data_IF_092259745928
#
_entry.id   IF_092259745928
#
_cell.length_a   1.000
_cell.length_b   1.000
_cell.length_c   1.000
_cell.angle_alpha   90.00
_cell.angle_beta   90.00
_cell.angle_gamma   90.00
#
_symmetry.space_group_name_H-M   'P 1'
#
loop_
_entity.id
_entity.type
_entity.pdbx_description
1 polymer ?
#
# COMPACT_ATOMS: atom_id res chain seq x y z
N UNK A 1 7.67 7.76 -22.97
CA UNK A 1 7.47 7.73 -21.26
C UNK A 1 7.86 6.34 -20.83
N UNK A 2 8.24 6.18 -19.80
CA UNK A 2 8.69 5.14 -19.48
C UNK A 2 7.94 4.82 -18.14
N UNK A 3 7.26 3.25 -18.51
CA UNK A 3 6.26 2.80 -17.59
C UNK A 3 7.25 2.64 -16.21
N UNK A 4 6.36 2.48 -15.18
CA UNK A 4 6.64 2.06 -13.65
C UNK A 4 6.79 0.60 -14.04
N UNK A 5 7.29 0.05 -13.70
CA UNK A 5 7.62 -1.44 -13.36
C UNK A 5 7.64 -1.87 -11.83
N UNK A 6 6.66 -2.56 -11.53
CA UNK A 6 6.41 -3.31 -9.95
C UNK A 6 6.80 -4.59 -9.60
N UNK A 7 7.28 -5.02 -8.90
CA UNK A 7 7.72 -6.33 -8.44
C UNK A 7 6.95 -6.62 -7.05
N UNK A 8 6.47 -7.94 -7.05
CA UNK A 8 5.67 -8.29 -6.05
C UNK A 8 6.71 -10.26 -5.46
N UNK A 9 6.92 -10.16 -4.28
CA UNK A 9 7.50 -11.07 -3.69
C UNK A 9 6.71 -12.10 -2.88
N UNK A 10 6.56 -13.27 -2.98
CA UNK A 10 5.93 -14.17 -2.87
C UNK A 10 5.06 -15.48 -3.78
N UNK A 11 5.40 -15.04 -5.31
CA UNK A 11 4.70 -16.11 -6.17
C UNK A 11 5.39 -15.78 -7.20
N UNK A 12 5.48 -16.32 -7.91
CA UNK A 12 6.47 -16.57 -9.15
C UNK A 12 5.39 -16.17 -10.46
N UNK A 13 4.00 -15.63 -10.39
CA UNK A 13 3.17 -15.35 -11.03
C UNK A 13 1.78 -14.76 -10.83
N UNK A 14 1.55 -13.95 -11.49
CA UNK A 14 0.03 -13.39 -10.97
C UNK A 14 -1.22 -13.90 -11.23
N UNK A 15 -2.01 -14.58 -10.18
CA UNK A 15 -2.85 -15.54 -10.25
C UNK A 15 -4.14 -14.72 -9.76
N UNK A 16 -5.41 -13.99 -11.07
CA UNK A 16 -5.95 -12.97 -10.35
C UNK A 16 -7.34 -13.35 -9.50
N UNK A 17 -7.43 -14.90 -9.51
CA UNK A 17 -8.28 -15.77 -8.91
C UNK A 17 -7.86 -16.08 -7.23
N UNK A 18 -6.60 -15.72 -7.10
CA UNK A 18 -6.11 -15.74 -5.85
C UNK A 18 -6.24 -14.47 -5.50
N UNK A 19 -6.46 -13.31 -6.08
CA UNK A 19 -6.71 -11.90 -5.18
C UNK A 19 -7.49 -11.75 -4.25
N UNK A 20 -7.22 -11.82 -3.10
CA UNK A 20 -8.24 -10.91 -2.03
C UNK A 20 -8.79 -9.71 -2.40
N UNK A 21 -10.16 -9.17 -2.26
CA UNK A 21 -10.60 -7.65 -2.18
C UNK A 21 -10.18 -7.62 -0.97
N UNK A 22 -9.93 -6.15 -0.55
CA UNK A 22 -9.50 -4.60 0.33
C UNK A 22 -11.10 -5.05 1.33
N UNK A 23 -10.26 -5.31 2.57
CA UNK A 23 -11.28 -5.02 3.82
C UNK A 23 -10.96 -4.26 5.21
N UNK A 24 -11.43 -3.39 5.22
CA UNK A 24 -10.81 -2.40 6.04
C UNK A 24 -10.74 -2.85 7.39
N UNK A 25 -9.61 -2.99 7.96
CA UNK A 25 -9.55 -3.49 9.73
C UNK A 25 -9.68 -2.09 10.64
N UNK A 26 -10.48 -2.18 11.57
CA UNK A 26 -10.82 -1.28 12.52
C UNK A 26 -9.50 -0.65 12.98
N UNK A 27 -9.99 0.67 12.64
CA UNK A 27 -8.61 1.23 13.47
C UNK A 27 -7.12 1.04 13.23
N UNK A 28 -6.97 0.53 12.36
CA UNK A 28 -5.60 0.07 11.08
C UNK A 28 -5.40 0.31 10.49
N UNK A 29 -4.42 1.40 10.26
CA UNK A 29 -3.86 1.87 8.77
C UNK A 29 -3.99 1.13 8.01
N UNK A 30 -3.56 -0.68 7.89
CA UNK A 30 -3.23 -1.47 6.64
C UNK A 30 -4.15 -2.32 6.93
N UNK A 31 -4.86 -2.21 5.20
CA UNK A 31 -6.12 -3.41 5.22
C UNK A 31 -6.16 -4.25 4.94
N UNK A 32 -7.13 -5.36 4.94
CA UNK A 32 -6.57 -7.27 4.57
C UNK A 32 -6.87 -7.11 3.30
N UNK A 33 -6.19 -8.19 2.17
CA UNK A 33 -6.24 -7.95 1.16
C UNK A 33 -5.43 -7.33 -0.02
N UNK A 34 -5.76 -7.20 -1.18
CA UNK A 34 -4.80 -6.53 -2.44
C UNK A 34 -3.68 -7.20 -2.44
N UNK A 35 -2.76 -6.40 -3.72
CA UNK A 35 -1.39 -7.22 -3.88
C UNK A 35 -0.94 -6.11 -3.62
N UNK A 36 0.23 -6.80 -2.78
CA UNK A 36 1.26 -5.52 -2.22
C UNK A 36 2.41 -5.59 -2.99
N UNK A 37 3.54 -4.55 -3.54
CA UNK A 37 4.51 -4.34 -4.45
C UNK A 37 5.47 -3.43 -4.13
N UNK A 38 6.56 -3.56 -4.89
CA UNK A 38 7.36 -2.26 -4.69
C UNK A 38 8.04 -1.46 -6.29
N UNK A 39 7.86 -0.77 -6.57
CA UNK A 39 8.66 -0.06 -7.75
C UNK A 39 10.39 -0.78 -7.55
N UNK A 40 10.27 -1.12 -9.08
CA UNK A 40 12.11 -1.31 -9.24
C UNK A 40 12.70 -0.42 -8.44
N UNK A 41 12.42 0.66 -8.60
CA UNK A 41 13.11 1.92 -8.79
C UNK A 41 13.43 2.51 -7.76
N UNK A 42 12.65 2.24 -6.17
CA UNK A 42 12.29 2.60 -5.16
C UNK A 42 13.67 2.56 -3.98
N UNK A 43 13.68 3.44 -3.65
CA UNK A 43 15.51 3.56 -2.82
C UNK A 43 14.73 2.45 -1.57
N UNK A 44 13.76 2.00 -0.98
CA UNK A 44 13.39 1.05 0.14
C UNK A 44 12.91 0.44 -0.35
N UNK A 45 12.97 -0.78 -1.34
CA UNK A 45 11.81 -1.65 -1.52
C UNK A 45 11.78 -2.30 -0.64
N UNK A 46 10.46 -3.33 -0.63
CA UNK A 46 10.21 -4.67 -0.02
C UNK A 46 11.93 -5.43 0.20
N UNK A 47 12.13 -5.82 -1.19
CA UNK A 47 13.33 -6.86 -0.93
C UNK A 47 14.52 -6.11 0.21
N UNK A 48 14.92 -5.00 0.03
CA UNK A 48 16.26 -4.39 0.88
C UNK A 48 15.71 -4.53 2.46
N UNK A 49 14.07 -4.18 2.84
CA UNK A 49 13.34 -4.04 3.71
C UNK A 49 14.05 -5.13 4.45
N UNK A 50 13.36 -6.55 3.81
CA UNK A 50 13.30 -8.05 4.32
C UNK A 50 14.80 -8.13 4.98
N UNK A 51 15.83 -8.43 3.67
CA UNK A 51 17.12 -8.37 3.89
C UNK A 51 17.99 -7.80 5.16
N UNK A 52 17.81 -6.31 5.60
CA UNK A 52 18.09 -5.15 6.25
C UNK A 52 17.29 -6.21 7.58
N UNK A 53 16.08 -6.68 7.84
CA UNK A 53 15.56 -6.90 8.65
C UNK A 53 15.70 -8.41 8.86
N UNK A 54 16.30 -9.09 8.65
CA UNK A 54 16.51 -10.76 8.29
C UNK A 54 15.19 -11.58 8.45
N UNK A 55 13.94 -10.80 7.36
CA UNK A 55 12.62 -10.94 7.49
C UNK A 55 12.04 -11.53 6.11
N UNK A 56 11.67 -13.00 6.19
CA UNK A 56 10.82 -14.04 4.93
C UNK A 56 12.45 -13.52 4.08
N UNK A 57 13.96 -13.60 4.14
CA UNK A 57 14.57 -13.75 3.14
C UNK A 57 13.84 -14.94 1.90
N UNK A 58 13.77 -16.02 2.40
CA UNK A 58 13.68 -17.03 1.98
C UNK A 58 12.35 -17.31 0.68
N UNK A 59 11.40 -16.21 1.53
CA UNK A 59 10.57 -15.72 -0.04
C UNK A 59 10.49 -14.77 -1.00
N UNK A 60 11.62 -14.35 -1.06
CA UNK A 60 12.37 -13.51 -1.86
C UNK A 60 12.41 -14.32 -3.43
N UNK A 61 12.76 -14.98 -3.43
CA UNK A 61 13.36 -16.31 -4.55
C UNK A 61 11.85 -16.26 -5.88
N UNK A 62 10.84 -16.23 -5.14
CA UNK A 62 9.27 -16.05 -6.01
C UNK A 62 9.15 -14.55 -6.45
N UNK A 63 9.01 -14.29 -7.14
CA UNK A 63 8.74 -13.07 -7.38
C UNK A 63 8.06 -12.50 -9.15
N UNK A 64 7.09 -11.94 -9.58
CA UNK A 64 6.69 -12.07 -10.86
C UNK A 64 6.99 -10.19 -10.86
N UNK A 65 6.86 -9.40 -11.79
CA UNK A 65 7.24 -7.92 -12.36
C UNK A 65 6.07 -7.95 -12.92
N UNK A 66 5.86 -6.54 -13.06
CA UNK A 66 4.27 -6.08 -13.94
C UNK A 66 4.18 -4.54 -13.72
N UNK A 67 3.60 -4.37 -15.05
CA UNK A 67 3.42 -2.83 -15.34
C UNK A 67 1.22 -2.66 -14.74
N UNK A 68 0.99 -1.32 -14.93
CA UNK A 68 0.09 -1.02 -14.47
C UNK A 68 -0.89 -0.15 -16.07
N UNK A 69 -2.24 -0.70 -15.93
CA UNK A 69 -2.98 0.30 -16.86
C UNK A 69 -2.69 1.45 -17.05
N UNK A 70 -2.60 2.02 -17.80
CA UNK A 70 -2.84 3.84 -18.29
C UNK A 70 -3.84 4.67 -17.52
N UNK A 71 -4.60 3.93 -17.73
CA UNK A 71 -5.94 4.29 -17.30
C UNK A 71 -5.88 4.43 -15.67
N UNK A 72 -4.90 3.47 -15.19
CA UNK A 72 -5.06 3.51 -13.44
C UNK A 72 -4.99 4.62 -12.26
N UNK A 73 -6.02 4.48 -11.54
CA UNK A 73 -6.18 5.93 -10.80
C UNK A 73 -5.39 5.42 -9.31
N UNK A 74 -4.14 6.19 -9.52
CA UNK A 74 -3.08 5.90 -8.17
C UNK A 74 -2.82 7.28 -7.28
N UNK A 75 -3.26 7.01 -6.14
CA UNK A 75 -3.05 7.58 -5.30
C UNK A 75 -1.45 7.81 -4.53
N UNK A 76 -0.71 8.91 -4.32
CA UNK A 76 0.82 8.95 -4.02
C UNK A 76 0.43 9.23 -2.28
N UNK A 77 1.34 8.83 -1.50
CA UNK A 77 1.45 9.39 -0.22
C UNK A 77 3.15 9.77 -0.39
N UNK A 78 3.45 10.91 0.43
CA UNK A 78 4.47 11.16 0.38
C UNK A 78 5.12 11.99 1.69
N UNK A 79 3.83 12.57 2.39
CA UNK A 79 3.68 13.28 3.26
C UNK A 79 2.62 12.97 4.18
N UNK A 80 2.35 12.93 5.70
CA UNK A 80 1.53 12.97 6.25
C UNK A 80 0.01 13.50 6.21
N UNK A 81 0.61 14.72 5.35
CA UNK A 81 -0.83 15.42 5.12
C UNK A 81 -1.56 14.82 3.68
N UNK A 82 -0.86 14.07 3.12
CA UNK A 82 -1.82 13.20 1.96
C UNK A 82 -2.42 12.51 2.94
N UNK A 83 -2.62 11.92 3.63
CA UNK A 83 -3.48 11.14 4.46
C UNK A 83 -4.85 11.81 4.98
N UNK A 84 -4.45 12.86 5.30
CA UNK A 84 -6.44 13.63 4.96
C UNK A 84 -6.78 14.29 3.42
N UNK A 85 -6.13 13.93 2.58
CA UNK A 85 -6.69 13.92 1.09
C UNK A 85 -7.68 13.07 0.66
N UNK A 86 -7.74 11.79 1.99
CA UNK A 86 -8.59 10.65 1.49
C UNK A 86 -9.98 10.37 2.49
N UNK A 87 -10.43 9.40 1.47
CA UNK A 87 -11.27 9.27 3.10
C UNK A 87 -11.14 8.68 4.27
N UNK A 88 -11.79 9.08 5.46
CA UNK A 88 -10.55 8.73 6.36
C UNK A 88 -12.54 7.61 7.52
N UNK A 89 -11.36 6.57 8.42
CA UNK A 89 -12.30 5.75 9.15
C UNK A 89 -13.55 6.85 10.28
N UNK A 90 -14.64 6.27 10.49
CA UNK A 90 -15.07 6.89 11.71
C UNK A 90 -14.76 6.53 12.99
N UNK A 91 -14.21 7.22 13.67
CA UNK A 91 -13.80 6.61 15.08
C UNK A 91 -14.90 6.58 15.99
N UNK A 92 -15.79 7.29 15.49
CA UNK A 92 -16.65 6.87 16.96
C UNK A 92 -17.38 6.33 17.55
N UNK A 93 -17.27 4.77 16.71
CA UNK A 93 -17.93 3.60 17.75
C UNK A 93 -16.95 2.96 18.01
N UNK A 94 -15.30 3.16 18.58
CA UNK A 94 -14.78 2.34 19.10
C UNK A 94 -14.08 3.40 19.97
N UNK A 95 -13.43 4.68 20.11
CA UNK A 95 -12.70 5.72 20.85
C UNK A 95 -13.66 6.60 21.02
N UNK A 96 -13.92 7.52 22.48
CA UNK A 96 -14.20 8.39 23.01
C UNK A 96 -13.48 9.48 21.73
N UNK A 97 -13.88 10.90 21.33
CA UNK A 97 -13.80 12.11 20.26
C UNK A 97 -12.24 12.05 20.84
N UNK A 98 -11.98 12.48 22.14
CA UNK A 98 -10.87 13.19 22.35
C UNK A 98 -9.54 12.37 21.73
N UNK A 99 -9.60 11.30 22.01
CA UNK A 99 -8.86 10.26 21.61
C UNK A 99 -8.56 9.88 20.20
N UNK A 100 -9.33 11.06 19.10
CA UNK A 100 -9.21 10.68 17.97
C UNK A 100 -7.57 11.33 17.05
N UNK A 101 -7.64 12.79 17.50
CA UNK A 101 -6.55 13.40 17.43
C UNK A 101 -4.92 12.65 17.56
N UNK A 102 -5.11 11.55 19.02
CA UNK A 102 -4.06 10.70 19.82
C UNK A 102 -3.99 9.58 18.77
N UNK A 103 -4.84 8.92 18.15
CA UNK A 103 -4.52 7.72 17.20
C UNK A 103 -4.24 8.08 15.81
N UNK A 104 -4.45 9.59 15.43
CA UNK A 104 -4.08 9.76 13.94
C UNK A 104 -5.26 9.68 12.94
N UNK A 105 -4.57 9.49 11.73
CA UNK A 105 -6.25 9.46 10.58
C UNK A 105 -5.85 7.72 10.38
N UNK A 106 -6.87 7.39 10.06
CA UNK A 106 -7.07 5.94 9.47
C UNK A 106 -7.36 5.95 8.17
N UNK A 107 -6.71 5.38 7.25
CA UNK A 107 -7.75 5.84 6.04
C UNK A 107 -9.08 4.38 5.35
N UNK A 108 -10.17 5.04 4.76
CA UNK A 108 -10.90 3.91 4.71
C UNK A 108 -10.81 3.82 3.20
N UNK A 109 -10.22 2.38 3.13
CA UNK A 109 -9.60 1.86 2.24
C UNK A 109 -11.23 1.55 1.16
N UNK A 110 -11.75 0.89 1.56
CA UNK A 110 -13.71 0.70 1.17
C UNK A 110 -13.76 1.70 0.56
N UNK A 111 -13.84 2.61 1.29
CA UNK A 111 -14.57 3.87 0.74
C UNK A 111 -13.27 4.82 -0.54
N UNK A 112 -12.24 4.43 -0.16
CA UNK A 112 -11.07 4.75 -1.94
C UNK A 112 -11.58 3.61 -2.85
N UNK A 113 -12.03 2.92 -3.01
CA UNK A 113 -12.09 1.90 -3.86
C UNK A 113 -13.56 2.52 -4.74
N UNK A 114 -14.55 3.07 -3.65
CA UNK A 114 -15.80 3.44 -4.14
C UNK A 114 -15.80 4.29 -4.79
N UNK A 115 -14.74 5.43 -4.52
CA UNK A 115 -14.46 6.32 -5.12
C UNK A 115 -13.47 6.51 -6.30
N UNK A 116 -13.50 5.36 -6.75
CA UNK A 116 -12.40 4.93 -8.19
C UNK A 116 -11.11 4.61 -8.00
N UNK A 117 -10.50 4.93 -7.02
CA UNK A 117 -9.41 4.74 -6.30
C UNK A 117 -8.66 3.08 -6.80
N UNK A 118 -7.97 2.89 -7.69
CA UNK A 118 -7.02 1.77 -7.86
C UNK A 118 -5.97 0.74 -7.02
N UNK A 119 -5.14 1.81 -6.67
CA UNK A 119 -4.19 1.41 -6.27
C UNK A 119 -3.23 2.77 -5.30
N UNK A 120 -2.62 2.67 -4.05
CA UNK A 120 -2.10 3.76 -3.84
C UNK A 120 -0.32 3.33 -3.38
N UNK A 121 0.52 4.37 -3.50
CA UNK A 121 1.77 4.31 -4.11
C UNK A 121 2.59 4.91 -2.97
N UNK A 122 3.35 4.81 -2.05
CA UNK A 122 3.78 5.01 -0.61
C UNK A 122 4.85 5.19 -0.84
N UNK A 123 5.82 6.76 -0.73
CA UNK A 123 7.47 6.78 -0.40
C UNK A 123 7.74 7.42 0.83
N UNK A 124 8.03 6.04 1.98
CA UNK A 124 8.19 6.14 3.08
C UNK A 124 9.67 7.35 2.78
N UNK A 125 10.38 6.97 1.95
CA UNK A 125 11.99 7.24 1.74
C UNK A 125 12.03 8.59 1.57
N UNK A 126 11.15 9.15 0.85
CA UNK A 126 11.61 10.80 0.14
C UNK A 126 10.00 11.22 1.00
N UNK A 127 9.30 10.91 2.08
CA UNK A 127 8.23 11.55 2.70
C UNK A 127 8.73 11.69 3.85
N UNK A 128 7.97 12.55 4.68
CA UNK A 128 8.06 12.89 6.04
C UNK A 128 8.00 12.44 7.05
N UNK A 129 9.14 12.18 8.41
CA UNK A 129 9.48 11.43 9.03
C UNK A 129 7.80 11.02 9.96
N UNK A 130 6.96 11.83 10.08
CA UNK A 130 5.48 11.62 10.58
C UNK A 130 4.84 10.96 9.83
N UNK A 131 4.66 10.70 8.28
CA UNK A 131 4.31 9.56 7.33
C UNK A 131 4.97 8.13 8.42
N UNK A 132 5.95 7.81 7.94
CA UNK A 132 6.79 6.62 8.72
C UNK A 132 5.92 6.15 10.24
N UNK A 133 5.54 6.65 11.16
CA UNK A 133 4.69 6.83 12.12
C UNK A 133 3.09 6.42 11.84
N UNK A 134 2.67 7.33 10.98
CA UNK A 134 1.34 7.36 11.07
C UNK A 134 0.99 6.29 9.86
N UNK A 135 1.71 5.62 9.41
CA UNK A 135 1.55 4.11 8.12
C UNK A 135 2.78 3.20 8.98
N UNK A 136 2.71 2.96 10.34
CA UNK A 136 3.59 2.28 11.12
C UNK A 136 3.16 0.50 10.45
N UNK A 137 4.06 -0.28 10.02
CA UNK A 137 3.60 -1.77 9.74
C UNK A 137 3.58 -1.48 8.08
N UNK A 138 3.55 -0.61 7.59
CA UNK A 138 3.51 -0.23 5.58
C UNK A 138 4.97 -0.82 5.67
N UNK A 139 6.10 -0.52 6.54
CA UNK A 139 7.67 -1.27 6.33
C UNK A 139 8.62 -0.40 5.55
N UNK A 140 7.88 0.00 4.19
CA UNK A 140 9.51 -0.06 3.09
C UNK A 140 7.92 1.06 2.27
N UNK A 141 8.76 1.64 0.85
CA UNK A 141 8.11 1.82 -0.31
C UNK A 141 7.74 0.43 -0.79
N UNK A 142 6.12 1.01 -1.12
CA UNK A 142 5.76 0.28 -1.47
C UNK A 142 4.31 0.24 -2.40
N UNK A 143 3.56 -0.25 -3.19
CA UNK A 143 2.67 0.31 -4.04
C UNK A 143 1.57 -1.58 -3.57
N UNK A 144 -0.28 -0.71 -3.08
CA UNK A 144 -1.19 -1.54 -2.51
C UNK A 144 -2.00 -1.46 -3.66
N UNK A 145 -1.96 -2.55 -4.41
CA UNK A 145 -3.00 -2.93 -5.46
C UNK A 145 -4.39 -3.02 -4.94
N UNK A 146 -5.51 -2.48 -4.98
CA UNK A 146 -6.71 -2.52 -4.52
C UNK A 146 -7.48 -3.20 -5.89
N UNK A 147 -7.32 -2.75 -6.98
CA UNK A 147 -8.14 -3.30 -8.17
C UNK A 147 -7.04 -3.82 -8.79
N UNK A 148 -7.41 -5.61 -8.89
CA UNK A 148 -6.86 -6.38 -9.73
C UNK A 148 -6.99 -6.19 -11.57
N UNK A 149 -7.70 -5.48 -11.95
CA UNK A 149 -7.79 -5.41 -13.48
C UNK A 149 -6.75 -4.11 -13.90
N UNK A 150 -6.12 -3.63 -13.07
CA UNK A 150 -5.15 -2.53 -13.52
C UNK A 150 -3.77 -3.27 -13.68
N UNK A 151 -3.34 -4.93 -13.18
CA UNK A 151 -1.87 -5.09 -13.30
C UNK A 151 -1.77 -5.84 -14.76
N UNK A 152 -0.68 -5.90 -15.28
CA UNK A 152 0.05 -6.30 -16.49
C UNK A 152 1.24 -7.08 -16.56
N UNK A 153 0.86 -8.60 -16.24
CA UNK A 153 2.19 -9.12 -16.07
C UNK A 153 3.26 -8.67 -17.25
N UNK A 154 4.10 -8.67 -16.98
CA UNK A 154 5.80 -8.68 -17.74
C UNK A 154 5.71 -10.69 -18.38
#
# INVERSE_FOLDING_TARGET
>A
MSENIYIHYGSDKFEKELFMSIVNRNMINKPFGGLWASDIKADQPWEKWCIDNDFRIDKLDKNFKFTLDDSANIVEWTAKADLKQVPTQDLSGYLPEYLFDTMGVVPDFEKMIEDGVDAIKLNLSKGDYELYYELYGWDCDSILIMNPDIIRPL
#
